data_IF_647711527026
#
_entry.id   IF_647711527026
#
_cell.length_a   1.000
_cell.length_b   1.000
_cell.length_c   1.000
_cell.angle_alpha   90.00
_cell.angle_beta   90.00
_cell.angle_gamma   90.00
#
_symmetry.space_group_name_H-M   'P 1'
#
loop_
_entity.id
_entity.type
_entity.pdbx_description
1 polymer ?
#
# COMPACT_ATOMS: atom_id res chain seq x y z
N UNK A 1 14.96 29.06 52.26
CA UNK A 1 13.77 28.47 51.42
C UNK A 1 13.23 29.18 50.31
N UNK A 2 13.22 28.73 49.26
CA UNK A 2 12.88 28.95 48.24
C UNK A 2 11.46 28.82 47.54
N UNK A 3 10.76 30.21 47.00
CA UNK A 3 9.09 29.92 47.05
C UNK A 3 9.31 28.75 45.65
N UNK A 4 8.32 27.99 45.64
CA UNK A 4 7.55 27.01 44.18
C UNK A 4 6.76 28.27 43.62
N UNK A 5 7.41 28.68 42.89
CA UNK A 5 6.42 29.11 41.17
C UNK A 5 5.40 28.31 40.60
N UNK A 6 4.06 28.82 41.03
CA UNK A 6 2.90 28.10 40.40
C UNK A 6 3.18 27.72 39.25
N UNK A 7 3.48 26.61 38.70
CA UNK A 7 3.16 26.28 36.74
C UNK A 7 1.68 25.93 36.53
N UNK A 8 0.94 26.74 35.89
CA UNK A 8 -0.05 27.00 35.57
C UNK A 8 -0.55 25.41 34.61
N UNK A 9 -1.57 24.60 35.18
CA UNK A 9 -1.66 23.83 34.65
C UNK A 9 -2.62 24.00 32.70
N UNK A 10 -2.08 23.92 31.88
CA UNK A 10 -2.42 24.21 30.70
C UNK A 10 -3.05 23.18 29.95
N UNK A 11 -3.26 21.78 30.46
CA UNK A 11 -3.51 20.84 29.98
C UNK A 11 -5.12 21.28 29.41
N UNK A 12 -5.52 21.78 29.73
CA UNK A 12 -7.09 21.89 29.36
C UNK A 12 -7.14 23.25 27.96
N UNK A 13 -6.18 23.65 27.86
CA UNK A 13 -5.79 24.92 26.63
C UNK A 13 -5.11 23.68 25.33
N UNK A 14 -4.49 22.88 25.80
CA UNK A 14 -4.01 21.78 24.86
C UNK A 14 -4.92 20.89 24.04
N UNK A 15 -5.72 20.66 25.12
CA UNK A 15 -7.14 19.70 24.58
C UNK A 15 -8.11 20.40 23.84
N UNK A 16 -7.87 21.73 23.86
CA UNK A 16 -9.25 22.83 23.25
C UNK A 16 -8.48 23.03 21.67
N UNK A 17 -7.22 23.14 21.90
CA UNK A 17 -6.66 23.72 20.58
C UNK A 17 -6.47 22.33 19.70
N UNK A 18 -6.35 21.20 20.56
CA UNK A 18 -6.29 19.85 19.25
C UNK A 18 -7.45 19.29 18.99
N UNK A 19 -8.63 19.82 19.67
CA UNK A 19 -10.21 19.61 18.69
C UNK A 19 -10.29 20.66 17.99
N UNK A 20 -9.73 22.09 17.98
CA UNK A 20 -10.35 23.01 17.04
C UNK A 20 -8.95 22.74 15.76
N UNK A 21 -7.88 22.01 15.88
CA UNK A 21 -7.14 21.76 14.80
C UNK A 21 -8.30 20.77 14.09
N UNK A 22 -8.85 19.64 14.93
CA UNK A 22 -9.64 18.91 14.23
C UNK A 22 -10.47 19.21 13.31
N UNK A 23 -11.35 19.82 13.89
CA UNK A 23 -12.50 20.71 13.57
C UNK A 23 -12.33 21.42 11.81
N UNK A 24 -11.10 21.84 12.18
CA UNK A 24 -10.69 22.94 10.59
C UNK A 24 -10.35 22.52 9.81
N UNK A 25 -9.69 21.11 10.23
CA UNK A 25 -9.09 20.04 9.02
C UNK A 25 -9.74 19.28 8.84
N UNK A 26 -10.92 18.38 9.42
CA UNK A 26 -12.39 18.27 8.36
C UNK A 26 -12.87 19.06 8.11
N UNK A 27 -13.69 20.32 8.20
CA UNK A 27 -14.04 21.36 7.68
C UNK A 27 -13.68 21.79 6.39
N UNK A 28 -12.01 22.31 5.86
CA UNK A 28 -11.44 22.96 5.07
C UNK A 28 -11.16 21.53 4.45
N UNK A 29 -11.05 20.78 4.38
CA UNK A 29 -10.59 19.11 3.80
C UNK A 29 -12.17 18.87 2.55
N UNK A 30 -12.92 19.17 3.66
CA UNK A 30 -14.19 18.86 2.73
C UNK A 30 -14.91 19.70 1.87
N UNK A 31 -14.17 21.36 2.16
CA UNK A 31 -14.52 22.93 1.43
C UNK A 31 -13.57 23.38 0.93
N UNK A 32 -12.57 23.43 1.07
CA UNK A 32 -11.46 24.41 0.24
C UNK A 32 -10.52 23.71 0.23
N UNK A 33 -10.01 22.39 0.42
CA UNK A 33 -8.80 21.40 -0.07
C UNK A 33 -7.38 21.75 1.10
N UNK A 34 -6.57 20.72 0.44
CA UNK A 34 -5.40 20.67 1.54
C UNK A 34 -4.75 22.21 1.68
N UNK A 35 -4.78 22.67 0.93
CA UNK A 35 -4.31 24.39 1.09
C UNK A 35 -4.70 25.39 2.08
N UNK A 36 -6.19 25.54 2.04
CA UNK A 36 -7.12 25.63 2.90
C UNK A 36 -7.07 25.14 4.65
N UNK A 37 -7.14 24.13 4.52
CA UNK A 37 -6.72 23.35 5.87
C UNK A 37 -5.36 24.06 6.51
N UNK A 38 -4.39 24.01 5.41
CA UNK A 38 -2.95 24.35 6.04
C UNK A 38 -2.54 25.81 6.67
N UNK A 39 -3.72 26.76 5.90
CA UNK A 39 -3.89 28.36 6.60
C UNK A 39 -4.60 28.01 7.46
N UNK A 40 -6.01 27.50 7.92
CA UNK A 40 -6.78 27.50 8.57
C UNK A 40 -6.06 27.11 10.22
N UNK A 41 -4.76 25.69 9.97
CA UNK A 41 -4.28 25.59 11.79
C UNK A 41 -3.30 26.41 11.65
N UNK A 42 -2.90 27.05 10.64
CA UNK A 42 -1.57 28.34 11.25
C UNK A 42 -2.34 29.36 11.44
N UNK A 43 -3.56 30.28 11.32
CA UNK A 43 -4.21 31.06 12.08
C UNK A 43 -4.35 30.30 13.66
N UNK A 44 -5.39 29.38 13.80
CA UNK A 44 -5.21 28.72 14.77
C UNK A 44 -3.89 28.48 15.99
N UNK A 45 -2.95 28.38 15.26
CA UNK A 45 -1.38 28.08 16.02
C UNK A 45 -1.52 29.40 16.11
N UNK A 46 -1.83 30.78 15.56
CA UNK A 46 -1.31 32.03 15.63
C UNK A 46 -2.10 32.42 16.82
N UNK A 47 -3.55 32.08 16.35
CA UNK A 47 -4.43 32.08 17.87
C UNK A 47 -4.14 31.76 19.15
N UNK A 48 -3.52 30.53 19.32
CA UNK A 48 -3.40 29.30 20.58
C UNK A 48 -1.97 29.83 20.97
N UNK A 49 -0.80 30.40 20.18
CA UNK A 49 0.68 30.02 19.97
C UNK A 49 1.23 31.63 20.19
N UNK A 50 1.02 32.98 20.44
CA UNK A 50 0.61 33.93 20.58
C UNK A 50 1.13 34.37 21.89
N UNK A 51 1.75 33.31 22.54
CA UNK A 51 2.04 33.14 24.32
C UNK A 51 3.09 32.01 24.44
N UNK A 52 3.14 30.67 24.20
CA UNK A 52 4.10 30.18 24.37
C UNK A 52 4.56 29.07 23.47
N UNK A 53 6.03 28.02 23.20
CA UNK A 53 6.34 27.47 21.79
C UNK A 53 6.06 26.59 22.39
N UNK A 54 5.13 25.82 21.42
CA UNK A 54 4.90 24.11 21.70
C UNK A 54 5.48 23.39 20.24
N UNK A 55 6.48 23.09 20.17
CA UNK A 55 7.07 22.79 18.95
C UNK A 55 6.16 20.60 18.72
N UNK A 56 5.73 20.41 19.45
CA UNK A 56 5.07 19.31 19.12
C UNK A 56 3.97 19.11 18.67
N UNK A 57 2.73 19.94 18.93
CA UNK A 57 1.62 19.70 17.99
C UNK A 57 1.92 20.36 16.99
N UNK A 58 2.07 21.16 16.68
CA UNK A 58 2.56 21.61 15.13
C UNK A 58 3.31 20.57 14.24
N UNK A 59 3.95 19.75 15.13
CA UNK A 59 4.87 18.65 14.51
C UNK A 59 3.73 17.02 14.37
N UNK A 60 2.32 17.11 14.83
CA UNK A 60 1.47 15.97 14.39
C UNK A 60 0.57 16.52 13.28
N UNK A 61 0.11 17.90 13.72
CA UNK A 61 -0.53 18.35 12.59
C UNK A 61 -0.21 18.46 11.49
N UNK A 62 1.14 18.82 11.00
CA UNK A 62 1.92 18.71 10.16
C UNK A 62 1.86 17.30 9.42
N UNK A 63 2.01 16.23 10.21
CA UNK A 63 2.17 14.88 9.57
C UNK A 63 0.38 14.37 9.40
N UNK A 64 -0.45 15.33 10.12
CA UNK A 64 -1.74 14.52 9.09
C UNK A 64 -2.30 14.89 8.46
N UNK A 65 -1.31 16.38 8.03
CA UNK A 65 -1.59 17.34 6.55
C UNK A 65 -0.82 16.58 5.51
N UNK A 66 -0.05 16.12 6.10
CA UNK A 66 0.81 14.96 4.90
C UNK A 66 0.32 13.99 4.22
N UNK A 67 -0.04 13.30 5.77
CA UNK A 67 -0.90 11.88 5.26
C UNK A 67 -2.04 12.04 4.42
N UNK A 68 -2.50 13.21 4.62
CA UNK A 68 -3.63 13.88 3.63
C UNK A 68 -3.88 13.97 2.65
N UNK A 69 -2.64 14.71 2.10
CA UNK A 69 -2.04 15.33 0.35
C UNK A 69 -1.81 13.76 -0.10
N UNK A 70 -1.03 12.47 0.86
CA UNK A 70 -0.66 11.48 -0.14
C UNK A 70 -1.90 10.43 -0.15
N UNK A 71 -3.08 11.03 0.24
CA UNK A 71 -4.53 10.10 0.54
C UNK A 71 -4.78 10.71 -0.74
N UNK A 72 -4.89 12.22 -1.32
CA UNK A 72 -5.21 12.86 -1.92
C UNK A 72 -4.81 12.69 -3.59
N UNK A 73 -3.28 12.49 -3.49
CA UNK A 73 -2.55 12.28 -4.76
C UNK A 73 -2.86 10.95 -5.14
N UNK A 74 -2.84 9.70 -3.79
CA UNK A 74 -3.48 8.55 -4.45
C UNK A 74 -4.67 8.51 -5.43
N UNK A 75 -5.64 8.95 -4.80
CA UNK A 75 -7.20 9.37 -4.99
C UNK A 75 -7.61 10.15 -6.42
N UNK A 76 -6.52 10.97 -6.79
CA UNK A 76 -6.55 11.89 -8.26
C UNK A 76 -5.47 10.94 -9.49
N UNK A 77 -4.42 10.54 -9.01
CA UNK A 77 -3.55 8.75 -9.90
C UNK A 77 -4.91 8.25 -10.14
N UNK A 78 -5.55 7.77 -8.80
CA UNK A 78 -6.93 6.57 -9.53
C UNK A 78 -7.99 7.44 -10.47
N UNK A 79 -8.29 8.49 -10.32
CA UNK A 79 -9.18 9.40 -10.83
C UNK A 79 -8.62 9.15 -12.43
N UNK A 80 -7.42 9.89 -12.99
CA UNK A 80 -6.88 9.32 -13.79
C UNK A 80 -6.50 8.20 -14.88
N UNK A 81 -6.13 7.28 -13.91
CA UNK A 81 -6.24 6.01 -14.78
C UNK A 81 -7.59 5.27 -14.98
N UNK A 82 -8.94 5.88 -13.89
CA UNK A 82 -10.70 5.63 -14.67
C UNK A 82 -10.43 6.60 -15.63
N UNK A 83 -10.23 7.46 -15.99
CA UNK A 83 -10.33 8.37 -17.11
C UNK A 83 -9.57 7.89 -18.25
N UNK A 84 -8.51 7.65 -17.93
CA UNK A 84 -7.44 6.90 -19.49
C UNK A 84 -8.60 6.03 -19.66
N UNK A 85 -8.94 4.61 -18.91
CA UNK A 85 -9.32 3.44 -18.86
C UNK A 85 -10.96 3.67 -19.11
N UNK A 86 -11.43 4.96 -19.36
CA UNK A 86 -13.28 5.36 -19.80
C UNK A 86 -12.63 5.55 -21.16
N UNK A 87 -11.67 6.12 -21.42
CA UNK A 87 -11.42 7.28 -22.90
C UNK A 87 -11.10 6.16 -23.73
N UNK A 88 -9.63 4.97 -23.37
CA UNK A 88 -9.84 3.84 -24.19
C UNK A 88 -10.86 2.69 -24.54
N UNK A 89 -11.41 3.16 -23.10
CA UNK A 89 -13.13 2.45 -23.59
C UNK A 89 -14.16 3.06 -24.94
N UNK A 90 -14.23 4.27 -24.85
CA UNK A 90 -14.82 4.85 -25.69
C UNK A 90 -14.09 4.86 -27.35
N UNK A 91 -12.75 5.14 -27.02
CA UNK A 91 -12.19 4.77 -28.24
C UNK A 91 -11.97 3.37 -28.78
N UNK A 92 -12.05 2.53 -28.18
CA UNK A 92 -11.76 0.98 -28.94
C UNK A 92 -13.39 0.26 -29.12
N UNK A 93 -14.50 0.81 -28.86
CA UNK A 93 -15.65 0.47 -29.52
C UNK A 93 -16.01 -0.62 -29.09
N UNK A 94 -16.82 -0.24 -27.51
CA UNK A 94 -17.84 -1.61 -26.87
C UNK A 94 -17.46 -2.85 -26.27
N UNK A 95 -16.90 -2.67 -25.11
CA UNK A 95 -17.32 -3.92 -23.75
C UNK A 95 -18.15 -3.48 -23.11
N UNK A 96 -19.60 -3.74 -23.21
CA UNK A 96 -20.90 -3.38 -22.08
C UNK A 96 -20.62 -4.01 -20.78
N UNK A 97 -21.15 -3.44 -20.24
CA UNK A 97 -21.14 -3.67 -18.39
C UNK A 97 -21.74 -5.38 -18.28
N UNK A 98 -22.25 -5.57 -19.37
CA UNK A 98 -22.85 -7.31 -19.35
C UNK A 98 -21.78 -8.03 -19.50
N UNK A 99 -20.61 -7.59 -20.52
CA UNK A 99 -19.20 -8.62 -20.41
C UNK A 99 -18.57 -8.42 -19.48
N UNK A 100 -18.44 -7.42 -18.68
CA UNK A 100 -18.10 -7.64 -17.04
C UNK A 100 -18.52 -8.60 -16.29
N UNK A 101 -19.67 -8.37 -16.27
CA UNK A 101 -20.50 -9.76 -15.56
C UNK A 101 -19.92 -11.53 -15.90
N UNK A 102 -19.92 -11.32 -17.17
CA UNK A 102 -19.46 -12.40 -17.62
C UNK A 102 -18.04 -13.05 -17.88
N UNK A 103 -17.42 -11.75 -17.27
CA UNK A 103 -15.97 -12.47 -17.02
C UNK A 103 -15.24 -12.62 -15.62
N UNK A 104 -16.11 -12.10 -14.71
CA UNK A 104 -16.38 -12.14 -13.49
C UNK A 104 -16.37 -13.58 -12.94
N UNK A 105 -17.10 -14.44 -13.97
CA UNK A 105 -17.40 -15.89 -13.55
C UNK A 105 -16.59 -16.58 -14.88
N UNK A 106 -15.63 -16.84 -15.26
CA UNK A 106 -14.29 -17.44 -15.94
C UNK A 106 -13.43 -17.37 -14.88
N UNK A 107 -13.49 -18.67 -14.48
CA UNK A 107 -12.05 -19.35 -13.17
C UNK A 107 -11.01 -18.41 -14.26
N UNK A 108 -10.12 -17.62 -13.50
CA UNK A 108 -8.94 -17.63 -13.60
C UNK A 108 -8.00 -18.53 -14.14
N UNK A 109 -7.81 -18.93 -15.35
CA UNK A 109 -6.55 -19.77 -15.32
C UNK A 109 -5.33 -19.59 -14.93
N UNK A 110 -4.71 -19.85 -14.25
CA UNK A 110 -3.49 -19.88 -13.99
C UNK A 110 -2.61 -20.47 -14.97
N UNK A 111 -1.57 -19.84 -14.96
CA UNK A 111 -0.94 -20.11 -16.24
C UNK A 111 -0.52 -21.23 -15.57
N UNK A 112 0.43 -22.61 -16.45
CA UNK A 112 1.44 -23.55 -16.18
C UNK A 112 2.33 -23.96 -14.89
N UNK A 113 2.82 -22.45 -15.11
CA UNK A 113 4.44 -21.89 -14.37
C UNK A 113 3.54 -21.68 -12.90
N UNK A 114 2.22 -21.02 -12.97
CA UNK A 114 2.08 -20.02 -11.40
C UNK A 114 1.25 -21.47 -11.28
N UNK A 115 0.42 -22.36 -11.48
CA UNK A 115 0.21 -23.49 -10.70
C UNK A 115 0.60 -24.33 -10.44
N UNK A 116 1.77 -24.24 -10.42
CA UNK A 116 2.48 -26.36 -9.55
C UNK A 116 1.85 -25.80 -8.04
N UNK A 117 2.40 -27.20 -7.32
CA UNK A 117 2.30 -27.28 -5.92
C UNK A 117 2.51 -26.02 -5.06
N UNK A 118 3.87 -25.65 -5.81
CA UNK A 118 4.97 -24.96 -4.67
C UNK A 118 4.03 -22.97 -4.79
N UNK A 119 3.37 -23.14 -6.45
CA UNK A 119 3.44 -21.97 -6.51
C UNK A 119 1.55 -21.31 -5.65
N UNK A 120 0.80 -22.46 -5.80
CA UNK A 120 -0.47 -22.18 -4.71
C UNK A 120 0.18 -22.30 -3.24
N UNK A 121 0.93 -22.70 -2.67
CA UNK A 121 1.30 -22.26 -1.66
C UNK A 121 1.53 -21.13 -1.15
N UNK A 122 2.62 -20.19 -2.34
CA UNK A 122 2.97 -19.08 -2.25
C UNK A 122 1.74 -18.44 -2.26
N UNK A 123 0.80 -18.94 -3.49
CA UNK A 123 -0.49 -17.80 -3.72
C UNK A 123 -1.34 -18.04 -2.67
N UNK A 124 -1.47 -19.03 -1.57
CA UNK A 124 -2.26 -18.99 -0.38
C UNK A 124 -1.58 -18.45 0.57
N UNK A 125 -0.41 -17.96 0.95
CA UNK A 125 0.30 -17.61 1.49
C UNK A 125 -0.24 -15.84 0.96
N UNK A 126 -0.08 -15.37 0.03
CA UNK A 126 -0.44 -14.00 -0.52
C UNK A 126 -1.70 -13.62 -0.17
N UNK A 127 -2.11 -14.80 0.03
CA UNK A 127 -4.09 -14.34 0.09
C UNK A 127 -4.46 -13.86 1.70
N UNK A 128 -3.69 -14.92 2.57
CA UNK A 128 -3.89 -14.97 4.02
C UNK A 128 -3.12 -13.59 4.50
N UNK A 129 -2.06 -12.96 3.49
CA UNK A 129 -1.60 -11.53 3.49
C UNK A 129 -2.17 -10.55 3.30
N UNK A 130 -3.56 -11.02 2.71
CA UNK A 130 -4.37 -9.93 1.58
C UNK A 130 -3.85 -8.88 0.88
N UNK A 131 -2.35 -9.67 0.00
CA UNK A 131 -1.77 -9.23 -0.62
C UNK A 131 -2.33 -9.31 -2.17
N UNK A 132 -3.15 -10.11 -2.24
CA UNK A 132 -3.85 -10.49 -3.51
C UNK A 132 -5.58 -11.25 -2.90
N UNK A 133 -6.35 -10.75 -3.98
CA UNK A 133 -7.67 -11.88 -4.00
C UNK A 133 -8.05 -13.18 -4.15
N UNK A 134 -9.37 -13.23 -4.12
CA UNK A 134 -9.38 -15.26 -4.43
C UNK A 134 -9.07 -15.14 -5.79
N UNK A 135 -8.90 -14.60 -6.92
CA UNK A 135 -8.62 -14.69 -8.28
C UNK A 135 -7.45 -14.48 -8.53
N UNK A 136 -6.44 -14.31 -7.76
CA UNK A 136 -5.28 -14.25 -7.98
C UNK A 136 -4.47 -12.44 -8.20
N UNK A 137 -5.32 -11.98 -8.09
CA UNK A 137 -5.23 -10.56 -8.59
C UNK A 137 -4.88 -9.52 -7.36
N UNK A 138 -3.61 -8.31 -7.88
CA UNK A 138 -2.49 -8.19 -6.77
C UNK A 138 -3.95 -6.78 -6.13
N UNK A 139 -3.67 -6.71 -4.91
CA UNK A 139 -4.62 -5.55 -3.72
C UNK A 139 -3.40 -3.90 -3.59
N UNK A 140 -2.54 -4.20 -4.20
CA UNK A 140 -1.47 -3.42 -3.98
C UNK A 140 -1.18 -2.91 -4.92
N UNK A 141 -0.10 -1.21 -4.88
CA UNK A 141 0.00 -0.68 -5.81
C UNK A 141 0.56 -1.46 -7.20
N UNK A 142 0.65 -0.61 -8.23
CA UNK A 142 1.30 -0.97 -9.23
C UNK A 142 2.76 -1.55 -9.02
N UNK A 143 3.98 -0.70 -8.37
CA UNK A 143 5.22 -0.86 -8.27
C UNK A 143 4.98 -2.08 -7.13
N UNK A 144 4.53 -1.78 -6.43
CA UNK A 144 4.40 -3.08 -5.26
C UNK A 144 4.03 -4.48 -6.07
N UNK A 145 3.10 -4.72 -6.90
CA UNK A 145 2.78 -5.76 -7.60
C UNK A 145 3.87 -6.40 -8.49
N UNK A 146 5.18 -5.16 -9.01
CA UNK A 146 5.49 -5.93 -9.60
C UNK A 146 6.96 -5.84 -9.19
N UNK A 147 7.17 -5.31 -7.67
CA UNK A 147 8.09 -6.30 -6.68
C UNK A 147 7.50 -7.38 -6.18
N UNK A 148 6.36 -7.63 -6.24
CA UNK A 148 5.81 -9.20 -5.67
C UNK A 148 5.97 -9.91 -7.14
N UNK A 149 5.91 -10.01 -7.82
CA UNK A 149 6.36 -10.65 -9.25
C UNK A 149 7.34 -11.45 -9.13
N UNK A 150 8.35 -10.09 -9.09
CA UNK A 150 9.74 -10.18 -9.48
C UNK A 150 10.37 -11.19 -8.15
N UNK A 151 9.62 -11.30 -6.63
CA UNK A 151 10.07 -12.10 -5.61
C UNK A 151 9.50 -13.18 -5.98
N UNK A 152 8.45 -13.39 -6.35
CA UNK A 152 7.64 -14.37 -7.12
C UNK A 152 8.30 -16.22 -7.79
N UNK A 153 9.12 -15.05 -8.60
CA UNK A 153 9.32 -15.85 -9.67
C UNK A 153 11.09 -16.00 -8.83
N UNK A 154 11.41 -15.46 -8.16
CA UNK A 154 12.26 -16.01 -7.05
C UNK A 154 12.42 -17.31 -6.31
N UNK A 155 10.86 -17.11 -5.95
CA UNK A 155 10.76 -18.22 -4.56
C UNK A 155 10.24 -19.35 -5.51
N UNK A 156 10.08 -19.34 -6.87
CA UNK A 156 9.88 -20.29 -8.01
C UNK A 156 11.35 -21.12 -8.31
N UNK A 157 12.64 -20.38 -8.27
CA UNK A 157 13.26 -20.46 -9.08
C UNK A 157 13.46 -20.25 -10.32
N UNK A 158 12.68 -19.93 -10.71
CA UNK A 158 12.38 -19.14 -12.18
C UNK A 158 12.76 -17.92 -12.95
N UNK A 159 13.43 -18.03 -13.96
CA UNK A 159 13.85 -16.66 -14.66
C UNK A 159 12.29 -15.74 -14.91
N UNK A 160 12.73 -14.61 -14.50
CA UNK A 160 11.77 -13.45 -14.71
C UNK A 160 11.10 -13.30 -15.87
N UNK A 161 9.86 -13.88 -16.08
CA UNK A 161 9.17 -13.71 -17.06
C UNK A 161 7.98 -12.86 -16.90
N UNK A 162 8.33 -11.26 -17.20
CA UNK A 162 7.12 -10.35 -17.23
C UNK A 162 5.86 -10.52 -17.96
N UNK A 163 5.62 -10.61 -18.84
CA UNK A 163 4.53 -11.00 -19.71
C UNK A 163 3.39 -12.16 -19.00
N UNK A 164 3.90 -12.82 -18.07
CA UNK A 164 3.32 -13.65 -17.60
C UNK A 164 2.64 -13.07 -16.35
N UNK A 165 3.00 -12.22 -15.61
CA UNK A 165 2.08 -11.43 -14.58
C UNK A 165 1.82 -9.97 -15.52
N UNK A 166 1.66 -10.12 -16.56
CA UNK A 166 1.48 -8.23 -17.35
C UNK A 166 0.06 -9.02 -17.63
N UNK A 167 -0.06 -10.22 -18.45
CA UNK A 167 -1.08 -10.62 -18.55
C UNK A 167 -1.97 -11.31 -17.49
N UNK A 168 -1.77 -11.97 -16.61
CA UNK A 168 -2.39 -12.27 -15.45
C UNK A 168 -3.20 -11.45 -14.80
N UNK A 169 -2.30 -9.97 -14.75
CA UNK A 169 -3.02 -9.09 -14.07
C UNK A 169 -3.43 -7.86 -14.97
N UNK A 170 -3.44 -7.67 -16.41
CA UNK A 170 -3.67 -6.70 -17.16
C UNK A 170 -3.18 -5.67 -16.90
N UNK A 171 -1.67 -5.41 -16.44
CA UNK A 171 -0.75 -4.85 -16.21
C UNK A 171 0.29 -4.61 -17.03
N UNK A 172 0.53 -3.76 -17.86
CA UNK A 172 1.42 -3.52 -18.67
C UNK A 172 3.15 -2.78 -18.36
N UNK A 173 4.13 -3.23 -18.53
CA UNK A 173 5.35 -2.58 -18.15
C UNK A 173 6.16 -2.79 -16.85
N UNK A 174 5.69 -4.02 -16.56
CA UNK A 174 5.95 -4.70 -15.03
C UNK A 174 7.00 -4.32 -14.52
N UNK A 175 8.55 -4.70 -15.95
CA UNK A 175 9.90 -4.75 -15.82
C UNK A 175 10.24 -3.13 -15.19
N UNK A 176 9.66 -1.95 -15.91
CA UNK A 176 10.13 -0.84 -15.26
C UNK A 176 9.60 -0.42 -13.67
N UNK A 177 8.46 -0.45 -13.76
CA UNK A 177 7.89 -0.66 -12.31
C UNK A 177 8.86 -1.68 -11.12
N UNK A 178 9.33 -2.38 -11.54
CA UNK A 178 9.67 -3.33 -10.41
C UNK A 178 11.32 -2.34 -10.44
N UNK A 179 11.89 -2.00 -11.45
CA UNK A 179 13.06 -1.54 -11.43
C UNK A 179 12.96 0.09 -10.44
N UNK A 180 11.84 0.64 -10.67
CA UNK A 180 11.62 1.83 -10.24
C UNK A 180 11.28 1.34 -8.46
N UNK A 181 10.46 0.18 -8.43
CA UNK A 181 10.21 -0.17 -6.98
C UNK A 181 11.87 -0.36 -5.90
N UNK A 182 12.74 -0.80 -6.71
CA UNK A 182 14.12 -1.56 -5.86
C UNK A 182 14.97 -0.61 -5.62
N UNK A 183 14.93 0.76 -6.29
CA UNK A 183 15.09 1.97 -5.99
C UNK A 183 14.72 2.83 -5.11
N UNK A 184 13.03 2.92 -4.53
CA UNK A 184 13.06 3.29 -3.61
C UNK A 184 13.10 3.05 -2.47
N UNK A 185 13.29 4.22 -1.65
CA UNK A 185 13.92 3.14 0.02
C UNK A 185 12.49 3.39 0.41
N UNK A 186 11.35 3.80 0.11
CA UNK A 186 10.24 3.34 0.99
C UNK A 186 9.06 2.36 0.62
N UNK A 187 10.28 1.48 -0.48
CA UNK A 187 9.99 0.15 -0.81
C UNK A 187 10.19 -1.02 0.01
N UNK A 188 10.87 -0.65 1.19
CA UNK A 188 11.54 -1.23 2.22
C UNK A 188 11.09 -2.51 2.88
N UNK A 189 9.96 -1.45 3.54
CA UNK A 189 9.03 -2.36 4.43
C UNK A 189 7.90 -3.25 3.73
N UNK A 190 7.78 -2.72 2.53
CA UNK A 190 7.04 -3.87 1.58
C UNK A 190 7.86 -5.02 1.61
N UNK A 191 9.16 -5.20 1.23
CA UNK A 191 10.11 -5.90 0.86
C UNK A 191 10.66 -6.74 2.07
N UNK A 192 10.14 -6.38 3.17
CA UNK A 192 10.51 -6.81 4.92
C UNK A 192 9.04 -7.56 4.82
N UNK A 193 8.14 -6.94 4.37
CA UNK A 193 6.56 -7.56 4.41
C UNK A 193 6.73 -9.06 3.69
N UNK A 194 7.17 -9.37 2.30
CA UNK A 194 7.55 -10.34 1.37
C UNK A 194 8.80 -11.52 2.40
N UNK A 195 9.48 -10.77 2.74
CA UNK A 195 10.69 -11.97 3.49
C UNK A 195 9.66 -12.09 4.49
N UNK A 196 8.99 -11.81 5.66
CA UNK A 196 8.47 -12.27 6.57
C UNK A 196 7.30 -13.54 6.03
N UNK A 197 6.87 -13.45 4.76
CA UNK A 197 5.82 -14.67 3.89
C UNK A 197 7.15 -15.59 3.67
N UNK A 198 8.05 -15.14 3.11
CA UNK A 198 8.87 -16.21 2.83
C UNK A 198 9.74 -17.46 3.92
N UNK A 199 9.55 -16.57 4.78
CA UNK A 199 9.75 -17.35 5.95
C UNK A 199 8.66 -18.46 6.48
N UNK A 200 7.68 -18.68 5.86
CA UNK A 200 6.56 -19.56 6.05
C UNK A 200 6.27 -20.25 5.05
N UNK A 201 7.46 -20.45 4.23
CA UNK A 201 7.11 -20.99 2.43
C UNK A 201 7.79 -22.12 3.82
N UNK A 202 7.56 -23.76 3.25
CA UNK A 202 7.98 -24.89 3.60
C UNK A 202 9.76 -24.94 2.28
N UNK A 203 11.16 -25.21 3.00
CA UNK A 203 11.65 -25.01 2.29
C UNK A 203 11.65 -26.55 1.83
N UNK A 204 11.76 -26.85 0.50
CA UNK A 204 12.59 -28.02 -0.22
C UNK A 204 13.09 -29.08 0.81
N UNK A 205 12.56 -30.54 1.00
CA UNK A 205 13.57 -31.05 2.19
C UNK A 205 14.25 -31.48 1.17
N UNK A 206 15.69 -30.87 2.05
CA UNK A 206 17.15 -31.61 1.27
C UNK A 206 17.35 -33.21 1.34
N UNK A 207 17.95 -33.14 0.20
CA UNK A 207 18.58 -35.27 0.31
C UNK A 207 19.04 -35.63 0.87
N UNK A 208 19.61 -34.74 2.44
CA UNK A 208 19.76 -35.33 3.41
C UNK A 208 18.74 -35.84 4.76
N UNK A 209 17.66 -34.77 4.27
CA UNK A 209 16.37 -35.19 5.49
C UNK A 209 15.93 -36.38 4.84
N UNK A 210 15.35 -36.83 3.76
CA UNK A 210 15.12 -37.98 3.07
C UNK A 210 15.89 -39.13 3.54
N UNK A 211 17.46 -39.40 3.73
CA UNK A 211 17.97 -39.95 3.99
C UNK A 211 18.38 -40.62 5.18
N UNK A 212 17.60 -39.35 6.47
CA UNK A 212 17.79 -39.97 7.58
C UNK A 212 16.44 -40.57 7.83
N UNK A 213 15.16 -40.96 7.43
CA UNK A 213 13.95 -41.19 7.31
C UNK A 213 14.10 -43.10 6.77
N UNK A 214 15.26 -43.59 6.13
CA UNK A 214 15.49 -44.39 5.71
C UNK A 214 15.83 -46.01 6.98
N UNK A 215 14.99 -46.87 7.99
CA UNK A 215 15.20 -47.85 8.43
C UNK A 215 16.65 -48.39 8.20
N UNK A 216 17.85 -48.17 8.80
CA UNK A 216 19.03 -48.80 8.83
C UNK A 216 18.71 -50.54 8.74
N UNK A 217 19.14 -51.04 7.35
CA UNK A 217 18.18 -52.35 7.38
C UNK A 217 19.63 -53.07 7.44
#
# INVERSE_FOLDING_TARGET
MIPQQDIPDHSQDLHNFQKDVEEAIEYHLANGGANAAREAVKDLAKVYFYKQEWPNVSREAMKKIKQYEDKQLIMEEQRKQQHIENAMRTMMGSITPQQQQIQNSIPVVLPQELSTERAMLIWKLLQDSHLVNENYQPKVSRTKAAIMAGWFFTQLNMDVQWPLFETLWHRENMRSDHSKGMDQKQMKTFQNKLKDIEASIPKPRTNAQLAAQLPRS
#
